data_IF_512312364948
#
_entry.id   IF_512312364948
#
_cell.length_a   1.000
_cell.length_b   1.000
_cell.length_c   1.000
_cell.angle_alpha   90.00
_cell.angle_beta   90.00
_cell.angle_gamma   90.00
#
_symmetry.space_group_name_H-M   'P 1'
#
loop_
_entity.id
_entity.type
_entity.pdbx_description
1 polymer ?
#
# COMPACT_ATOMS: atom_id res chain seq x y z
N UNK A 1 -14.74 -4.31 -20.81
CA UNK A 1 -13.59 -3.36 -21.10
C UNK A 1 -12.75 -4.26 -20.65
N UNK A 2 -11.52 -4.53 -21.40
CA UNK A 2 -10.44 -5.45 -21.44
C UNK A 2 -9.50 -3.99 -20.60
N UNK A 3 -9.04 -4.17 -19.32
CA UNK A 3 -8.01 -3.04 -19.06
C UNK A 3 -6.62 -3.50 -19.64
N UNK A 4 -6.37 -3.12 -20.54
CA UNK A 4 -4.41 -3.11 -20.81
C UNK A 4 -3.94 -2.65 -19.69
N UNK A 5 -3.65 -3.78 -19.12
CA UNK A 5 -1.91 -3.20 -18.41
C UNK A 5 -1.39 -2.50 -19.24
N UNK A 6 -1.38 -1.21 -18.78
CA UNK A 6 0.29 -0.64 -19.39
C UNK A 6 1.10 -1.03 -19.02
N UNK A 7 2.32 -1.77 -19.26
CA UNK A 7 3.49 -2.44 -18.45
C UNK A 7 4.05 -1.14 -17.68
N UNK A 8 3.74 -1.85 -16.43
CA UNK A 8 4.21 -0.34 -15.77
C UNK A 8 6.34 -0.52 -15.78
N UNK A 9 6.77 0.78 -16.87
CA UNK A 9 8.37 0.36 -16.68
C UNK A 9 9.39 1.33 -15.49
N UNK A 10 9.74 0.43 -14.97
CA UNK A 10 10.32 1.25 -13.59
C UNK A 10 11.08 2.27 -14.10
N UNK A 11 10.99 3.69 -13.22
CA UNK A 11 11.25 4.82 -13.51
C UNK A 11 13.09 4.22 -13.71
N UNK A 12 13.91 3.39 -13.10
CA UNK A 12 14.95 3.63 -13.07
C UNK A 12 14.93 2.13 -12.86
N UNK A 13 16.54 1.74 -13.04
CA UNK A 13 16.98 0.61 -13.20
C UNK A 13 17.85 0.07 -11.49
N UNK A 14 18.10 1.21 -10.92
CA UNK A 14 18.30 0.89 -9.31
C UNK A 14 17.15 1.02 -8.92
N UNK A 15 17.62 -0.29 -7.64
CA UNK A 15 16.73 -0.62 -7.04
C UNK A 15 17.61 -1.04 -5.43
N UNK A 16 17.22 -0.69 -4.45
CA UNK A 16 18.11 -0.70 -2.98
C UNK A 16 17.74 -1.95 -2.55
N UNK A 17 18.60 -3.58 -3.18
CA UNK A 17 18.28 -4.34 -2.37
C UNK A 17 17.38 -4.96 -0.81
N UNK A 18 18.14 -3.85 0.10
CA UNK A 18 17.82 -4.30 1.38
C UNK A 18 16.27 -3.73 1.60
N UNK A 19 15.57 -3.00 0.37
CA UNK A 19 14.06 -3.23 0.61
C UNK A 19 13.28 -4.32 -0.09
N UNK A 20 13.49 -5.10 -0.17
CA UNK A 20 13.38 -6.39 -0.76
C UNK A 20 12.29 -7.28 0.60
N UNK A 21 13.22 -7.50 1.28
CA UNK A 21 12.70 -7.82 2.59
C UNK A 21 11.62 -7.10 3.51
N UNK A 22 11.65 -5.90 3.08
CA UNK A 22 10.59 -4.76 3.86
C UNK A 22 9.44 -4.99 2.70
N UNK A 23 9.41 -5.36 1.27
CA UNK A 23 8.60 -4.88 0.26
C UNK A 23 7.91 -6.31 0.37
N UNK A 24 8.54 -7.53 0.54
CA UNK A 24 7.87 -8.70 0.71
C UNK A 24 6.84 -8.93 1.70
N UNK A 25 7.67 -8.22 3.13
CA UNK A 25 6.44 -8.26 4.33
C UNK A 25 5.30 -7.44 3.92
N UNK A 26 5.15 -6.31 3.25
CA UNK A 26 3.98 -5.20 2.60
C UNK A 26 2.97 -6.54 1.98
N UNK A 27 3.82 -6.82 0.68
CA UNK A 27 3.04 -8.04 0.39
C UNK A 27 2.14 -9.19 1.29
N UNK A 28 2.73 -9.89 2.26
CA UNK A 28 2.27 -10.65 3.00
C UNK A 28 1.03 -10.26 4.04
N UNK A 29 1.54 -8.78 4.51
CA UNK A 29 0.62 -8.11 5.16
C UNK A 29 -0.92 -7.72 4.75
N UNK A 30 -0.31 -7.75 3.29
CA UNK A 30 -1.61 -7.12 2.14
C UNK A 30 -2.74 -8.01 2.04
N UNK A 31 -2.06 -9.23 1.79
CA UNK A 31 -2.53 -10.65 1.74
C UNK A 31 -3.17 -10.97 3.18
N UNK A 32 -2.88 -10.47 4.14
CA UNK A 32 -3.73 -10.86 5.57
C UNK A 32 -4.62 -10.09 5.33
N UNK A 33 -4.68 -8.70 5.06
CA UNK A 33 -5.71 -7.73 5.02
C UNK A 33 -6.66 -8.01 4.43
N UNK A 34 -6.27 -8.79 3.00
CA UNK A 34 -7.14 -9.09 2.35
C UNK A 34 -8.34 -10.05 2.49
N UNK A 35 -7.58 -11.18 3.18
CA UNK A 35 -8.26 -12.72 3.70
C UNK A 35 -9.44 -12.17 4.95
N UNK A 36 -8.56 -11.54 5.75
CA UNK A 36 -9.30 -11.20 7.06
C UNK A 36 -10.50 -10.22 6.26
N UNK A 37 -10.30 -9.39 5.48
CA UNK A 37 -11.73 -8.39 5.46
C UNK A 37 -12.41 -8.96 4.34
N UNK A 38 -13.03 -10.55 4.06
CA UNK A 38 -13.51 -11.50 2.82
C UNK A 38 -13.85 -10.55 1.36
N UNK A 39 -13.21 -9.32 1.02
CA UNK A 39 -13.27 -9.09 0.18
C UNK A 39 -13.78 -7.79 0.02
N UNK A 40 -14.58 -7.55 1.29
CA UNK A 40 -15.12 -5.96 1.81
C UNK A 40 -14.16 -5.34 1.87
N UNK A 41 -14.11 -3.51 0.91
CA UNK A 41 -13.31 -2.78 1.08
C UNK A 41 -13.72 -1.68 2.20
N UNK A 42 -12.32 -2.39 3.17
CA UNK A 42 -13.10 -2.12 4.52
C UNK A 42 -11.67 -0.52 4.19
N UNK A 43 -12.24 0.72 4.96
CA UNK A 43 -11.22 1.55 4.80
C UNK A 43 -10.73 2.00 6.26
N UNK A 44 -9.22 2.62 6.99
CA UNK A 44 -9.37 2.95 7.87
C UNK A 44 -10.10 4.44 8.44
N UNK A 45 -10.37 4.56 9.78
CA UNK A 45 -11.02 5.86 10.13
C UNK A 45 -10.29 6.88 10.24
N UNK A 46 -10.58 7.82 9.60
CA UNK A 46 -9.50 9.34 9.48
C UNK A 46 -8.45 9.40 10.76
N UNK A 47 -9.24 9.23 12.01
CA UNK A 47 -8.51 9.39 13.37
C UNK A 47 -7.29 8.36 13.31
N UNK A 48 -7.46 7.80 12.84
CA UNK A 48 -6.34 6.28 12.43
C UNK A 48 -5.18 6.73 11.14
N UNK A 49 -5.59 7.25 10.40
CA UNK A 49 -4.58 7.76 8.78
C UNK A 49 -4.08 9.13 9.51
N UNK A 50 -4.58 9.89 10.14
CA UNK A 50 -3.70 11.45 10.60
C UNK A 50 -2.84 10.47 12.20
N UNK A 51 -3.23 9.85 12.93
CA UNK A 51 -2.20 9.34 13.78
C UNK A 51 -0.99 8.82 13.30
N UNK A 52 -1.45 7.65 12.29
CA UNK A 52 -0.60 6.97 11.61
C UNK A 52 0.54 8.02 10.83
N UNK A 53 -0.45 8.68 9.90
CA UNK A 53 0.89 9.99 8.94
C UNK A 53 1.38 10.10 9.96
N UNK A 54 1.39 10.68 11.01
CA UNK A 54 1.90 11.96 12.41
C UNK A 54 3.35 10.67 13.10
N UNK A 55 2.96 9.85 12.81
CA UNK A 55 3.75 8.86 13.78
C UNK A 55 4.88 8.16 12.93
N UNK A 56 4.81 8.08 11.65
CA UNK A 56 5.60 7.69 10.83
C UNK A 56 5.79 8.66 9.78
N UNK A 57 5.53 9.90 10.04
CA UNK A 57 6.26 10.86 8.95
C UNK A 57 5.93 11.04 7.82
N UNK A 58 4.26 10.41 7.56
CA UNK A 58 3.85 10.31 6.25
C UNK A 58 2.77 11.87 6.10
N UNK A 59 2.34 12.11 4.72
CA UNK A 59 1.30 12.53 4.66
C UNK A 59 -0.13 12.05 4.05
N UNK A 60 -0.82 12.59 5.11
CA UNK A 60 -2.49 11.71 5.37
C UNK A 60 -2.90 11.40 4.19
N UNK A 61 -2.86 12.22 2.86
CA UNK A 61 -3.36 11.99 1.85
C UNK A 61 -2.53 10.28 0.45
N UNK A 62 -1.39 10.19 1.44
CA UNK A 62 -0.21 9.12 0.94
C UNK A 62 -0.71 7.88 1.73
N UNK A 63 -1.00 8.29 2.97
CA UNK A 63 -1.98 6.93 3.32
C UNK A 63 -3.56 6.62 2.64
N UNK A 64 -4.34 7.15 2.68
CA UNK A 64 -5.46 7.29 1.97
C UNK A 64 -5.36 7.14 0.46
N UNK A 65 -4.66 7.00 -0.31
CA UNK A 65 -4.18 7.06 -1.40
C UNK A 65 -3.56 5.09 -1.24
N UNK A 66 -2.77 4.97 -0.39
CA UNK A 66 -2.50 3.58 0.37
C UNK A 66 -3.79 2.66 0.28
N UNK A 67 -4.75 3.01 0.94
CA UNK A 67 -5.69 2.11 1.61
C UNK A 67 -7.16 2.27 0.47
N UNK A 68 -7.51 3.34 -0.37
CA UNK A 68 -7.93 3.36 -1.39
C UNK A 68 -8.09 2.34 -2.29
N UNK A 69 -7.51 0.97 -2.01
CA UNK A 69 -7.45 0.04 -3.24
C UNK A 69 -8.10 -1.00 -3.16
#
# INVERSE_FOLDING_TARGET
MIMQRMTFERPTDYYDERLYTIDEKICALLKERKELSGGDPSFPQDEAIYKWAKQYGFYPDYLNSLFSS
#
